data_IF_511420891878
#
_entry.id   IF_511420891878
#
_cell.length_a   1.000
_cell.length_b   1.000
_cell.length_c   1.000
_cell.angle_alpha   90.00
_cell.angle_beta   90.00
_cell.angle_gamma   90.00
#
_symmetry.space_group_name_H-M   'P 1'
#
loop_
_entity.id
_entity.type
_entity.pdbx_description
1 polymer ?
#
# COMPACT_ATOMS: atom_id res chain seq x y z
N UNK A 1 -3.12 10.60 -30.66
CA UNK A 1 -4.20 10.51 -29.81
C UNK A 1 -5.57 10.42 -29.81
N UNK A 2 -6.30 9.30 -29.86
CA UNK A 2 -7.29 9.83 -30.14
C UNK A 2 -8.51 10.22 -29.04
N UNK A 3 -7.50 10.46 -27.94
CA UNK A 3 -8.45 10.79 -26.45
C UNK A 3 -8.42 12.31 -26.41
N UNK A 4 -9.07 12.79 -25.84
CA UNK A 4 -9.69 14.55 -25.15
C UNK A 4 -8.12 15.08 -24.68
N UNK A 5 -7.51 14.38 -23.90
CA UNK A 5 -6.15 14.44 -23.43
C UNK A 5 -4.74 13.71 -23.66
N UNK A 6 -4.03 13.74 -23.67
CA UNK A 6 -2.93 13.09 -23.84
C UNK A 6 -1.71 12.59 -22.79
N UNK A 7 -1.68 13.35 -22.00
CA UNK A 7 -1.40 13.04 -20.51
C UNK A 7 -2.35 13.05 -19.59
N UNK A 8 -2.04 12.26 -18.45
CA UNK A 8 -2.37 12.65 -17.11
C UNK A 8 -2.80 14.15 -16.30
N UNK A 9 -1.65 14.45 -16.47
CA UNK A 9 -1.24 15.68 -16.13
C UNK A 9 -2.37 16.99 -16.67
N UNK A 10 -2.60 16.91 -18.20
CA UNK A 10 -3.79 17.47 -19.04
C UNK A 10 -4.79 17.24 -18.51
N UNK A 11 -5.29 16.07 -18.68
CA UNK A 11 -6.66 15.50 -17.98
C UNK A 11 -7.14 16.13 -16.58
N UNK A 12 -5.93 16.20 -15.41
CA UNK A 12 -6.53 16.69 -14.23
C UNK A 12 -6.35 18.02 -14.71
N UNK A 13 -5.74 19.12 -15.08
CA UNK A 13 -5.87 20.11 -15.47
C UNK A 13 -7.53 20.54 -16.12
N UNK A 14 -8.12 19.91 -16.63
CA UNK A 14 -8.86 20.22 -17.22
C UNK A 14 -10.54 19.52 -15.97
N UNK A 15 -10.13 18.90 -15.14
CA UNK A 15 -11.22 18.57 -14.30
C UNK A 15 -11.32 19.51 -13.50
N UNK A 16 -12.50 20.25 -12.90
CA UNK A 16 -13.14 21.38 -12.52
C UNK A 16 -13.10 20.60 -10.59
N UNK A 17 -12.41 21.90 -10.32
CA UNK A 17 -12.18 21.45 -8.98
C UNK A 17 -13.70 21.39 -8.11
N UNK A 18 -13.81 20.99 -6.92
CA UNK A 18 -14.87 20.34 -5.54
C UNK A 18 -15.88 20.02 -6.22
N UNK A 19 -15.98 19.04 -7.05
CA UNK A 19 -17.01 18.23 -7.69
C UNK A 19 -18.19 17.51 -6.72
N UNK A 20 -19.57 17.75 -6.55
CA UNK A 20 -20.05 17.19 -6.18
C UNK A 20 -20.56 16.04 -7.07
N UNK A 21 -20.34 15.87 -7.82
CA UNK A 21 -20.57 14.71 -9.19
C UNK A 21 -19.52 14.24 -9.17
N UNK A 22 -19.68 12.90 -9.46
CA UNK A 22 -18.42 11.51 -10.15
C UNK A 22 -18.02 11.80 -11.17
N UNK A 23 -16.85 11.95 -11.18
CA UNK A 23 -16.30 12.22 -12.71
C UNK A 23 -15.54 11.01 -13.36
N UNK A 24 -15.38 9.94 -14.30
CA UNK A 24 -14.91 9.37 -14.94
C UNK A 24 -13.43 9.55 -15.84
N UNK A 25 -12.56 9.27 -15.34
CA UNK A 25 -10.61 9.30 -16.55
C UNK A 25 -11.00 8.49 -16.96
N UNK A 26 -10.91 7.88 -18.07
CA UNK A 26 -10.43 6.60 -18.86
C UNK A 26 -9.31 6.63 -19.85
N UNK A 27 -8.30 5.93 -18.97
CA UNK A 27 -7.41 6.03 -19.43
C UNK A 27 -6.76 4.78 -20.16
N UNK A 28 -6.60 5.11 -21.37
CA UNK A 28 -5.83 4.59 -22.80
C UNK A 28 -5.17 3.69 -22.43
N UNK A 29 -4.48 2.52 -22.81
CA UNK A 29 -2.85 1.61 -22.59
C UNK A 29 -1.93 2.41 -23.55
N UNK A 30 -1.36 2.04 -22.85
CA UNK A 30 0.01 3.37 -23.43
C UNK A 30 1.19 3.40 -21.71
N UNK A 31 2.40 3.81 -21.93
CA UNK A 31 2.64 4.42 -20.87
C UNK A 31 2.98 5.82 -20.92
N UNK A 32 2.61 6.00 -19.84
CA UNK A 32 2.60 7.78 -19.44
C UNK A 32 4.02 7.58 -18.27
N UNK A 33 5.29 8.32 -19.19
CA UNK A 33 5.86 8.82 -18.06
C UNK A 33 6.09 10.12 -17.90
N UNK A 34 5.42 10.48 -16.46
CA UNK A 34 4.96 11.86 -15.68
C UNK A 34 5.06 11.36 -14.49
N UNK A 35 5.03 12.61 -13.79
CA UNK A 35 4.61 12.55 -12.20
C UNK A 35 3.52 13.30 -12.30
N UNK A 36 2.78 12.55 -11.92
CA UNK A 36 1.24 12.68 -11.25
C UNK A 36 1.23 13.18 -10.20
N UNK A 37 0.41 14.74 -9.93
CA UNK A 37 -0.19 15.08 -8.71
C UNK A 37 -1.79 15.10 -9.11
N UNK A 38 -2.48 14.63 -8.40
CA UNK A 38 -4.16 14.98 -8.07
C UNK A 38 -3.91 15.59 -6.73
N UNK A 39 -4.32 17.08 -6.70
CA UNK A 39 -4.66 17.97 -5.98
C UNK A 39 -5.48 17.44 -4.73
N UNK A 40 -5.48 18.40 -3.75
CA UNK A 40 -6.26 18.12 -2.62
C UNK A 40 -8.08 18.74 -2.65
N UNK A 41 -7.92 19.65 -4.15
CA UNK A 41 -9.15 20.04 -4.07
C UNK A 41 -9.78 18.70 -5.32
N UNK A 42 -9.16 17.70 -5.67
CA UNK A 42 -9.96 16.94 -6.87
C UNK A 42 -10.59 15.89 -6.16
N UNK A 43 -11.82 15.88 -6.02
CA UNK A 43 -12.73 14.62 -5.65
C UNK A 43 -13.79 14.06 -6.48
N UNK A 44 -14.38 12.80 -5.90
CA UNK A 44 -15.39 12.56 -6.39
C UNK A 44 -14.67 11.65 -8.18
N UNK A 45 -13.62 10.93 -8.43
CA UNK A 45 -13.15 11.16 -9.30
C UNK A 45 -12.77 9.12 -9.64
N UNK A 46 -13.37 8.61 -10.64
CA UNK A 46 -12.89 7.47 -11.12
C UNK A 46 -11.79 7.50 -11.97
N UNK A 47 -10.45 6.85 -11.69
CA UNK A 47 -9.60 6.82 -12.66
C UNK A 47 -9.48 5.07 -13.25
N UNK A 48 -9.94 4.88 -14.79
CA UNK A 48 -10.23 3.38 -14.85
C UNK A 48 -9.09 3.17 -16.40
N UNK A 49 -8.14 1.93 -16.05
CA UNK A 49 -7.37 2.25 -17.14
C UNK A 49 -7.95 0.83 -18.22
N UNK A 50 -7.71 0.84 -19.28
CA UNK A 50 -8.14 -0.04 -20.75
C UNK A 50 -7.59 -1.24 -19.79
N UNK A 51 -6.23 -1.69 -19.57
CA UNK A 51 -5.82 -3.08 -18.97
C UNK A 51 -4.97 -2.72 -18.15
N UNK A 52 -5.06 -3.07 -16.99
CA UNK A 52 -4.08 -3.23 -16.13
C UNK A 52 -2.15 -3.33 -16.67
N UNK A 53 -1.97 -4.38 -17.24
CA UNK A 53 -0.47 -4.93 -17.68
C UNK A 53 -0.71 -3.69 -18.72
N UNK A 54 -0.98 -3.26 -19.57
CA UNK A 54 -0.67 -1.61 -20.08
C UNK A 54 -1.08 -0.54 -20.44
N UNK A 55 -1.55 0.14 -19.21
CA UNK A 55 -1.69 1.43 -18.70
C UNK A 55 -1.07 1.56 -17.41
N UNK A 56 -0.04 1.80 -18.05
CA UNK A 56 1.16 2.13 -17.25
C UNK A 56 1.85 4.06 -16.75
N UNK A 57 1.64 3.89 -15.23
CA UNK A 57 2.13 5.73 -15.19
C UNK A 57 3.36 4.82 -14.75
N UNK A 58 4.40 5.98 -15.06
CA UNK A 58 5.61 4.89 -14.20
C UNK A 58 6.97 6.68 -15.02
N UNK A 59 7.70 6.51 -13.32
CA UNK A 59 8.75 7.70 -13.30
C UNK A 59 10.01 6.97 -12.74
N UNK A 60 11.13 7.33 -12.88
CA UNK A 60 12.26 7.20 -12.08
C UNK A 60 13.34 8.23 -11.19
N UNK A 61 12.66 8.81 -10.63
CA UNK A 61 12.77 9.39 -9.38
C UNK A 61 13.45 8.45 -8.07
N UNK A 62 14.37 8.86 -8.01
CA UNK A 62 14.72 7.97 -6.36
C UNK A 62 15.27 8.92 -5.25
N UNK A 63 15.63 8.87 -3.84
CA UNK A 63 16.18 9.82 -2.66
C UNK A 63 17.04 10.39 -3.34
N UNK A 64 18.17 9.53 -3.65
CA UNK A 64 19.31 10.37 -3.68
C UNK A 64 19.69 11.21 -5.08
N UNK A 65 18.87 11.85 -5.79
CA UNK A 65 18.93 12.42 -6.96
C UNK A 65 18.69 13.98 -6.16
N UNK A 66 20.22 14.53 -6.68
CA UNK A 66 19.86 15.94 -5.99
C UNK A 66 19.60 16.55 -4.65
N UNK A 67 19.53 15.14 -3.53
CA UNK A 67 19.57 14.90 -2.14
C UNK A 67 17.71 15.37 -1.94
N UNK A 68 16.76 14.89 -2.69
CA UNK A 68 15.34 14.92 -3.15
C UNK A 68 14.59 14.32 -2.01
N UNK A 69 15.18 13.49 -1.14
CA UNK A 69 14.47 12.82 -0.29
C UNK A 69 13.50 11.75 -0.66
N UNK A 70 12.88 11.07 0.11
CA UNK A 70 11.77 10.02 0.10
C UNK A 70 10.51 10.83 -0.42
N UNK A 71 10.19 11.48 -0.14
CA UNK A 71 8.59 12.08 -0.04
C UNK A 71 8.61 12.89 -1.53
N UNK A 72 9.40 13.36 -2.26
CA UNK A 72 9.40 13.85 -3.50
C UNK A 72 9.75 13.16 -4.42
N UNK A 73 10.00 11.58 -4.89
CA UNK A 73 10.17 10.47 -5.55
C UNK A 73 8.83 9.73 -5.93
N UNK A 74 7.74 10.22 -5.85
CA UNK A 74 6.49 9.82 -6.15
C UNK A 74 6.80 9.96 -7.71
N UNK A 75 5.85 8.64 -8.32
CA UNK A 75 5.53 8.54 -9.56
C UNK A 75 3.85 9.51 -9.60
N UNK A 76 3.15 8.68 -8.86
CA UNK A 76 1.52 9.39 -8.70
C UNK A 76 1.67 9.65 -7.20
N UNK A 77 1.04 11.12 -6.77
CA UNK A 77 0.88 11.67 -5.53
C UNK A 77 -0.94 11.73 -5.77
N UNK A 78 -1.62 11.51 -4.36
CA UNK A 78 -2.83 11.56 -4.21
C UNK A 78 -3.22 12.33 -2.97
N UNK A 79 -3.50 13.65 -3.03
CA UNK A 79 -3.87 14.31 -2.03
C UNK A 79 -5.61 14.95 -2.25
N UNK A 80 -6.42 14.27 -3.15
CA UNK A 80 -7.69 14.40 -3.03
C UNK A 80 -8.25 13.37 -2.29
N UNK A 81 -9.65 13.18 -2.18
CA UNK A 81 -10.69 12.20 -1.64
C UNK A 81 -11.05 11.58 -2.10
N UNK A 82 -11.91 10.32 -1.42
CA UNK A 82 -12.57 9.99 -2.59
C UNK A 82 -13.08 9.42 -4.13
N UNK A 83 -11.32 9.40 -4.33
CA UNK A 83 -10.63 8.74 -5.26
C UNK A 83 -10.97 7.00 -5.71
N UNK A 84 -11.22 6.60 -6.68
CA UNK A 84 -10.94 4.97 -7.17
C UNK A 84 -9.58 4.74 -8.50
N UNK A 85 -9.20 4.32 -8.27
CA UNK A 85 -8.16 3.77 -8.92
C UNK A 85 -9.22 2.40 -9.73
N UNK A 86 -8.74 1.79 -11.01
CA UNK A 86 -9.44 0.53 -11.11
C UNK A 86 -7.99 -0.05 -13.13
N UNK A 87 -7.48 -1.09 -12.36
CA UNK A 87 -7.42 -1.13 -13.62
C UNK A 87 -5.66 -0.75 -14.28
N UNK A 88 -4.89 -0.33 -13.72
CA UNK A 88 -3.57 0.69 -13.34
C UNK A 88 -2.83 -0.16 -12.96
N UNK A 89 -1.63 0.38 -13.57
CA UNK A 89 0.10 -0.06 -12.95
C UNK A 89 0.79 1.31 -12.90
N UNK A 90 1.10 1.38 -11.73
CA UNK A 90 1.90 2.70 -10.85
C UNK A 90 3.18 1.98 -10.60
N UNK A 91 4.13 2.54 -11.56
CA UNK A 91 5.84 2.01 -11.14
C UNK A 91 6.66 3.06 -10.73
N UNK A 92 7.31 3.00 -9.99
CA UNK A 92 8.77 3.52 -9.80
C UNK A 92 9.81 2.62 -10.39
N UNK A 93 10.17 2.90 -11.77
CA UNK A 93 11.17 2.16 -12.20
C UNK A 93 12.62 2.60 -11.73
N UNK A 94 13.05 3.55 -10.73
CA UNK A 94 14.73 3.67 -10.75
C UNK A 94 15.10 2.18 -10.14
N UNK A 95 16.16 2.46 -10.73
CA UNK A 95 17.24 1.30 -9.81
C UNK A 95 17.49 1.16 -8.17
N UNK A 96 17.92 0.08 -8.13
CA UNK A 96 17.82 0.26 -6.25
C UNK A 96 18.93 0.99 -6.03
N UNK A 97 18.86 2.56 -6.15
CA UNK A 97 19.78 3.77 -5.64
C UNK A 97 19.53 4.46 -4.75
N UNK A 98 18.32 3.71 -3.92
CA UNK A 98 17.48 4.75 -2.71
C UNK A 98 16.05 4.09 -2.40
N UNK A 99 15.43 5.03 -1.25
CA UNK A 99 14.19 5.17 -1.59
C UNK A 99 13.18 5.66 -3.24
N UNK A 100 12.37 5.18 -3.33
CA UNK A 100 11.55 4.87 -4.40
C UNK A 100 10.43 4.86 -4.83
N UNK A 101 9.68 5.80 -4.56
CA UNK A 101 8.35 5.42 -4.28
C UNK A 101 7.03 6.14 -5.50
N UNK A 102 6.48 4.79 -5.76
CA UNK A 102 5.62 4.56 -6.46
C UNK A 102 4.28 5.13 -6.65
N UNK A 103 3.73 4.98 -5.65
CA UNK A 103 2.62 5.70 -5.18
C UNK A 103 2.50 6.45 -3.79
N UNK A 104 2.28 7.84 -3.33
CA UNK A 104 2.20 8.47 -2.19
C UNK A 104 0.67 9.21 -2.13
N UNK A 105 0.41 8.57 -0.73
CA UNK A 105 -1.55 9.22 -1.09
C UNK A 105 -1.07 9.97 0.72
N UNK A 106 -2.00 11.19 0.29
CA UNK A 106 -2.34 12.41 1.67
C UNK A 106 -4.05 11.80 1.83
N UNK A 107 -4.80 12.22 1.02
CA UNK A 107 -5.93 11.79 0.56
C UNK A 107 -7.10 10.95 1.33
N UNK A 108 -7.76 11.03 1.85
CA UNK A 108 -9.01 9.97 2.42
C UNK A 108 -10.01 9.21 1.17
N UNK A 109 -10.36 7.89 1.36
CA UNK A 109 -11.27 7.45 1.15
C UNK A 109 -10.71 7.23 -0.22
N UNK A 110 -9.27 6.37 -0.11
CA UNK A 110 -8.77 6.16 -1.64
C UNK A 110 -9.16 4.58 -2.03
N UNK A 111 -9.66 4.26 -3.05
CA UNK A 111 -10.33 3.17 -3.64
C UNK A 111 -8.66 2.48 -4.89
N UNK A 112 -8.27 1.63 -4.36
CA UNK A 112 -7.13 0.62 -5.64
C UNK A 112 -7.99 -0.69 -5.98
N UNK A 113 -8.93 -0.58 -7.40
CA UNK A 113 -9.29 -2.42 -7.49
C UNK A 113 -8.41 -2.90 -9.16
N UNK A 114 -7.78 -4.25 -8.83
CA UNK A 114 -7.19 -4.46 -9.86
C UNK A 114 -6.35 -3.87 -10.41
N UNK A 115 -5.10 -3.11 -9.45
CA UNK A 115 -4.52 -2.42 -9.71
C UNK A 115 -2.65 -3.24 -9.35
N UNK A 116 -1.57 -2.65 -10.10
CA UNK A 116 0.01 -2.99 -9.99
C UNK A 116 0.85 -1.82 -9.52
N UNK A 117 1.61 -2.04 -8.45
CA UNK A 117 2.55 -0.84 -8.08
C UNK A 117 3.32 -2.00 -7.59
N UNK A 118 4.64 -1.20 -8.84
CA UNK A 118 5.81 -1.89 -9.15
C UNK A 118 6.96 -0.80 -8.40
N UNK A 119 7.67 -1.52 -7.76
CA UNK A 119 9.17 -0.55 -7.21
C UNK A 119 10.42 -1.33 -6.85
N UNK A 120 10.64 -0.48 -5.64
CA UNK A 120 11.86 -1.46 -4.77
C UNK A 120 11.65 -1.06 -3.44
N UNK A 121 12.38 -0.33 -2.59
CA UNK A 121 12.50 0.26 -1.64
C UNK A 121 11.18 1.51 -1.96
N UNK A 122 10.66 1.56 -0.90
CA UNK A 122 9.35 2.48 -0.38
C UNK A 122 8.40 2.62 -1.12
N UNK A 123 7.82 1.17 -2.16
CA UNK A 123 7.31 1.91 -3.21
C UNK A 123 5.65 2.14 -2.67
N UNK A 124 5.04 1.91 -1.80
CA UNK A 124 3.63 2.66 -1.42
C UNK A 124 4.21 3.30 0.09
N UNK A 125 3.90 4.81 -0.31
CA UNK A 125 3.67 5.54 0.96
C UNK A 125 2.21 5.96 0.90
N UNK A 126 1.67 5.36 2.65
CA UNK A 126 0.60 5.47 2.81
C UNK A 126 0.24 6.30 3.86
N UNK A 127 0.27 7.39 3.02
CA UNK A 127 0.31 9.39 3.95
C UNK A 127 -0.87 9.45 4.88
N UNK A 128 -0.64 10.58 5.52
CA UNK A 128 -1.79 11.26 6.17
C UNK A 128 -1.87 10.82 7.66
N UNK A 129 -2.39 11.21 8.47
CA UNK A 129 -2.95 10.46 9.82
C UNK A 129 -4.43 10.47 9.82
N UNK A 130 -4.55 8.91 10.27
CA UNK A 130 -6.47 8.78 9.88
C UNK A 130 -7.18 8.98 8.64
N UNK A 131 -6.41 8.81 7.41
CA UNK A 131 -6.58 8.65 6.16
C UNK A 131 -6.85 7.14 5.88
N UNK A 132 -8.08 6.48 5.12
CA UNK A 132 -8.62 5.42 4.59
C UNK A 132 -8.20 4.76 3.31
N UNK A 133 -7.33 3.90 3.16
CA UNK A 133 -7.29 3.64 1.99
C UNK A 133 -7.24 1.79 1.88
N UNK A 134 -7.92 1.47 0.42
CA UNK A 134 -8.60 0.29 0.44
C UNK A 134 -7.61 -0.41 -0.94
N UNK A 135 -7.10 -1.68 -1.03
CA UNK A 135 -6.44 -2.07 -1.77
C UNK A 135 -7.16 -3.83 -2.23
N UNK A 136 -7.87 -3.48 -3.51
CA UNK A 136 -8.82 -5.09 -4.02
C UNK A 136 -8.10 -5.34 -4.85
N UNK A 137 -7.73 -6.79 -4.51
CA UNK A 137 -7.25 -7.92 -5.76
C UNK A 137 -5.88 -7.01 -6.17
N UNK A 138 -4.90 -6.50 -5.38
CA UNK A 138 -3.95 -5.96 -6.43
C UNK A 138 -3.06 -7.00 -6.19
N UNK A 139 -1.32 -5.95 -7.18
CA UNK A 139 -0.48 -6.71 -7.14
C UNK A 139 0.67 -5.42 -6.71
N UNK A 140 1.38 -5.91 -5.56
CA UNK A 140 2.50 -5.27 -5.46
C UNK A 140 3.75 -5.72 -4.41
N UNK A 141 4.90 -5.04 -5.28
CA UNK A 141 5.79 -5.57 -5.14
C UNK A 141 7.19 -4.51 -4.55
N UNK A 142 8.12 -4.77 -4.05
CA UNK A 142 8.88 -3.71 -3.57
C UNK A 142 10.17 -4.91 -2.79
N UNK A 143 10.99 -4.10 -2.26
CA UNK A 143 12.07 -4.66 -1.76
C UNK A 143 12.48 -4.33 -0.19
N UNK A 144 12.41 -3.30 0.47
CA UNK A 144 12.38 -3.02 1.72
C UNK A 144 11.04 -1.63 2.16
N UNK A 145 10.56 -2.11 3.32
CA UNK A 145 9.08 -1.60 3.56
C UNK A 145 8.75 -0.85 2.67
N UNK A 146 8.49 -1.68 2.21
CA UNK A 146 8.07 -1.26 0.09
C UNK A 146 5.99 -0.98 0.52
N UNK A 147 5.25 -1.09 1.64
CA UNK A 147 4.04 -0.60 2.13
C UNK A 147 4.51 0.22 3.80
N UNK A 148 4.55 1.48 3.62
CA UNK A 148 4.91 2.08 4.82
C UNK A 148 3.94 3.47 5.12
N UNK A 149 3.98 4.09 6.35
CA UNK A 149 3.35 5.31 6.32
C UNK A 149 2.06 5.32 7.93
N UNK A 150 1.55 5.96 8.33
CA UNK A 150 0.74 5.95 9.39
C UNK A 150 -1.34 5.49 8.97
N UNK A 151 -1.34 5.64 7.78
CA UNK A 151 -2.74 5.45 7.18
C UNK A 151 -3.39 4.45 8.32
N UNK A 152 -4.46 4.33 8.15
CA UNK A 152 -5.15 2.64 7.98
C UNK A 152 -5.51 2.28 6.74
N UNK A 153 -4.97 1.17 6.39
CA UNK A 153 -5.15 0.55 5.13
C UNK A 153 -5.39 -0.86 5.11
N UNK A 154 -6.51 -1.55 4.48
CA UNK A 154 -7.26 -2.77 3.98
C UNK A 154 -6.27 -3.30 2.84
N UNK A 155 -5.58 -4.03 2.56
CA UNK A 155 -5.51 -5.02 1.41
C UNK A 155 -5.88 -6.69 1.22
N UNK A 156 -7.07 -6.24 0.70
CA UNK A 156 -7.89 -7.50 0.92
C UNK A 156 -7.34 -8.47 -0.99
N UNK A 157 -7.47 -9.72 -1.10
CA UNK A 157 -7.05 -10.73 -1.93
C UNK A 157 -5.74 -10.16 -2.43
N UNK A 158 -5.03 -9.35 -2.32
CA UNK A 158 -3.90 -8.82 -2.94
C UNK A 158 -2.70 -9.98 -2.97
N UNK A 159 -2.09 -9.89 -4.25
CA UNK A 159 -0.60 -10.84 -4.45
C UNK A 159 0.48 -9.67 -3.59
N UNK A 160 1.74 -9.74 -2.49
CA UNK A 160 2.29 -9.16 -1.94
C UNK A 160 3.48 -9.79 -2.76
N UNK A 161 4.71 -9.53 -3.78
CA UNK A 161 5.95 -9.83 -3.71
C UNK A 161 6.75 -9.12 -2.92
N UNK A 162 7.84 -9.93 -2.75
CA UNK A 162 9.47 -9.67 -1.72
C UNK A 162 10.25 -9.74 -2.98
N UNK A 163 10.97 -8.82 -3.84
CA UNK A 163 12.01 -9.07 -4.08
C UNK A 163 13.71 -8.96 -4.04
N UNK A 164 13.71 -8.71 -2.58
CA UNK A 164 14.82 -9.05 -1.73
C UNK A 164 14.27 -9.40 0.00
N UNK A 165 14.98 -10.44 0.28
CA UNK A 165 16.04 -10.31 1.65
C UNK A 165 15.56 -8.91 2.83
N UNK A 166 14.15 -8.90 3.09
CA UNK A 166 14.39 -7.08 3.61
C UNK A 166 12.65 -7.24 4.67
N UNK A 167 11.73 -6.22 4.54
CA UNK A 167 10.62 -5.95 5.12
C UNK A 167 9.45 -5.67 4.80
N UNK A 168 8.56 -6.27 4.45
CA UNK A 168 6.97 -5.86 3.91
C UNK A 168 7.15 -4.34 4.40
N UNK A 169 6.25 -4.41 5.61
CA UNK A 169 5.97 -3.24 6.21
C UNK A 169 6.73 -2.77 7.21
N UNK A 170 6.62 -0.98 6.69
CA UNK A 170 7.05 -0.29 8.10
C UNK A 170 5.92 0.43 8.38
N UNK A 171 5.27 0.46 9.23
CA UNK A 171 4.42 1.30 9.43
C UNK A 171 3.91 2.07 10.81
N UNK A 172 3.72 3.35 10.35
CA UNK A 172 3.75 4.75 11.57
C UNK A 172 2.45 5.08 12.27
N UNK A 173 1.51 3.88 12.33
CA UNK A 173 0.00 4.19 13.02
C UNK A 173 0.22 4.86 14.33
N UNK A 174 -0.40 5.91 14.45
CA UNK A 174 -0.36 6.79 15.45
C UNK A 174 -0.78 6.02 16.74
N UNK A 175 -0.77 6.39 17.97
CA UNK A 175 -1.57 5.96 19.14
C UNK A 175 -3.27 5.91 19.09
N UNK A 176 -3.10 7.30 18.69
CA UNK A 176 -4.61 7.22 19.19
C UNK A 176 -5.50 6.74 17.78
N UNK A 177 -5.33 6.09 16.73
CA UNK A 177 -5.67 4.91 15.54
C UNK A 177 -5.60 3.85 15.88
N UNK A 178 -6.79 3.93 15.93
CA UNK A 178 -6.92 1.94 16.57
C UNK A 178 -6.22 0.68 15.46
N UNK A 179 -6.64 1.33 13.95
CA UNK A 179 -6.41 0.48 13.10
C UNK A 179 -5.56 0.99 11.89
N UNK A 180 -4.37 0.25 12.09
CA UNK A 180 -3.70 0.31 10.82
C UNK A 180 -3.60 -0.48 9.60
N UNK A 181 -2.42 -1.40 9.07
CA UNK A 181 -2.52 -2.12 7.76
C UNK A 181 -3.40 -3.45 8.35
N UNK A 182 -4.30 -4.22 7.53
CA UNK A 182 -4.96 -5.03 7.50
C UNK A 182 -4.47 -5.96 5.76
N UNK A 183 -3.89 -6.91 6.38
CA UNK A 183 -3.83 -7.89 5.10
C UNK A 183 -4.11 -8.91 5.28
N UNK A 184 -6.05 -9.40 4.07
CA UNK A 184 -6.94 -10.20 4.75
C UNK A 184 -7.05 -10.56 3.25
N UNK A 185 -6.25 -11.93 3.69
CA UNK A 185 -6.81 -13.18 2.24
C UNK A 185 -5.74 -13.42 1.64
N UNK A 186 -4.56 -12.69 1.56
CA UNK A 186 -3.39 -12.09 0.80
C UNK A 186 -2.44 -13.22 0.68
N UNK A 187 -1.73 -13.27 -1.00
CA UNK A 187 -1.35 -14.07 -0.89
C UNK A 187 0.26 -13.07 -1.14
N UNK A 188 1.04 -14.07 0.38
CA UNK A 188 2.80 -14.03 0.35
C UNK A 188 3.95 -14.39 -0.72
N UNK A 189 4.39 -13.95 -1.82
CA UNK A 189 5.40 -14.62 -2.50
C UNK A 189 6.74 -13.44 -3.02
N UNK A 190 7.58 -14.21 -3.09
CA UNK A 190 8.97 -14.15 -3.96
C UNK A 190 9.98 -14.12 -4.90
N UNK A 191 10.90 -13.81 -5.21
CA UNK A 191 11.67 -14.16 -6.09
C UNK A 191 12.51 -15.30 -5.66
N UNK A 192 13.08 -15.85 -6.93
CA UNK A 192 13.22 -17.36 -6.38
C UNK A 192 14.46 -17.53 -4.87
N UNK A 193 15.38 -16.57 -5.41
CA UNK A 193 16.57 -16.40 -4.57
C UNK A 193 15.90 -15.30 -2.72
N UNK A 194 14.69 -15.54 -2.50
CA UNK A 194 14.79 -14.41 -1.55
C UNK A 194 13.72 -16.02 -0.30
N UNK A 195 14.66 -15.64 0.59
CA UNK A 195 14.00 -16.96 1.69
C UNK A 195 14.19 -16.08 3.10
N UNK A 196 14.70 -14.75 3.22
CA UNK A 196 14.37 -14.21 4.48
C UNK A 196 14.02 -12.71 4.34
N UNK A 197 12.24 -13.26 4.44
CA UNK A 197 11.46 -11.48 4.48
C UNK A 197 10.67 -11.10 5.92
N UNK A 198 10.79 -10.51 6.20
CA UNK A 198 9.74 -9.88 7.55
C UNK A 198 8.39 -9.39 6.99
N UNK A 199 7.79 -9.76 7.95
CA UNK A 199 6.11 -9.37 7.86
C UNK A 199 6.18 -7.61 7.50
N UNK A 200 7.16 -7.46 8.61
CA UNK A 200 7.21 -5.81 9.26
C UNK A 200 8.38 -5.32 10.16
N UNK A 201 8.29 -4.05 10.29
CA UNK A 201 9.00 -3.47 11.42
C UNK A 201 8.77 -2.03 11.96
N UNK A 202 8.10 -1.85 13.00
CA UNK A 202 7.65 -0.23 13.24
C UNK A 202 8.78 0.64 12.80
N UNK A 203 8.16 1.69 12.17
CA UNK A 203 8.93 2.60 11.99
C UNK A 203 8.82 4.20 12.68
N UNK A 204 7.51 3.75 13.64
CA UNK A 204 7.49 4.35 14.44
C UNK A 204 7.10 4.07 16.01
N UNK A 205 6.37 4.02 16.96
CA UNK A 205 6.06 3.73 18.14
C UNK A 205 4.59 3.26 17.74
N UNK A 206 3.69 2.48 18.62
CA UNK A 206 2.32 2.15 18.06
C UNK A 206 2.04 1.61 16.89
N UNK A 207 3.12 1.48 15.95
CA UNK A 207 3.29 1.02 14.44
C UNK A 207 1.51 -0.32 14.73
N UNK A 208 0.81 -0.14 13.93
CA UNK A 208 -0.55 -1.63 13.70
C UNK A 208 -0.35 -1.99 12.95
N UNK A 209 -0.10 -3.72 12.48
CA UNK A 209 -0.18 -4.18 11.18
C UNK A 209 -1.09 -5.84 11.71
N UNK A 210 -1.84 -6.10 10.82
CA UNK A 210 -2.17 -7.53 10.82
C UNK A 210 -2.70 -8.31 10.21
N UNK A 211 -2.08 -9.43 9.57
CA UNK A 211 -2.30 -10.24 8.41
C UNK A 211 -3.15 -11.69 8.89
N UNK A 212 -4.49 -11.42 8.33
CA UNK A 212 -5.76 -12.26 8.43
C UNK A 212 -5.95 -13.18 7.21
N UNK A 213 -5.94 -14.51 7.30
CA UNK A 213 -5.76 -15.79 6.52
C UNK A 213 -5.20 -15.87 5.43
N UNK A 214 -4.26 -15.36 5.33
CA UNK A 214 -3.18 -14.84 4.56
C UNK A 214 -2.60 -16.45 3.75
N UNK A 215 -1.91 -16.31 2.63
CA UNK A 215 -0.97 -17.88 2.07
C UNK A 215 0.77 -17.06 2.26
N UNK A 216 1.43 -17.63 3.09
CA UNK A 216 2.63 -17.23 3.29
C UNK A 216 3.77 -18.36 2.77
N UNK A 217 4.26 -17.82 1.63
CA UNK A 217 5.66 -18.47 1.17
C UNK A 217 6.66 -18.99 2.29
N UNK A 218 7.18 -19.66 1.84
CA UNK A 218 8.83 -19.95 2.81
C UNK A 218 9.51 -19.29 2.80
N UNK A 219 9.67 -18.11 2.16
CA UNK A 219 10.58 -16.58 2.10
C UNK A 219 10.38 -16.50 3.85
N UNK A 220 9.19 -16.35 4.22
CA UNK A 220 8.55 -15.60 5.18
C UNK A 220 9.27 -16.09 6.46
N UNK A 221 10.78 -15.16 7.45
CA UNK A 221 11.44 -15.91 8.12
C UNK A 221 10.68 -16.23 9.49
N UNK A 222 11.62 -17.14 9.95
CA UNK A 222 10.62 -17.72 11.13
C UNK A 222 10.22 -16.86 12.82
N UNK A 223 10.88 -16.04 12.52
CA UNK A 223 10.99 -14.51 13.51
C UNK A 223 9.70 -13.73 12.91
N UNK A 224 9.14 -13.82 11.78
CA UNK A 224 7.87 -13.32 11.47
C UNK A 224 8.33 -11.47 11.43
N UNK A 225 8.70 -10.87 12.24
CA UNK A 225 8.74 -9.64 12.68
C UNK A 225 10.24 -9.32 13.23
N UNK A 226 10.55 -7.88 13.20
CA UNK A 226 11.60 -7.08 13.95
C UNK A 226 11.36 -5.74 14.27
N UNK A 227 11.90 -5.65 15.15
CA UNK A 227 11.45 -4.65 16.46
C UNK A 227 12.54 -3.23 15.68
N UNK A 228 12.84 -3.07 14.67
CA UNK A 228 13.84 -1.67 14.06
C UNK A 228 14.90 -1.38 14.94
N UNK A 229 15.73 -2.28 15.57
CA UNK A 229 16.83 -2.70 16.41
C UNK A 229 16.50 -1.76 18.03
N UNK A 230 15.18 -1.66 18.08
CA UNK A 230 14.69 -0.73 19.20
C UNK A 230 13.55 -1.81 20.37
N UNK A 231 14.07 -2.11 21.43
CA UNK A 231 13.44 -3.02 21.91
C UNK A 231 12.23 -1.89 22.28
N UNK A 232 12.10 -1.06 22.57
CA UNK A 232 10.94 -0.16 23.23
C UNK A 232 10.12 -0.47 22.54
N UNK A 233 10.43 -0.47 21.07
CA UNK A 233 9.25 -0.80 20.21
C UNK A 233 8.39 -2.14 20.12
N UNK A 234 8.96 -2.74 20.89
CA UNK A 234 8.46 -4.42 21.24
C UNK A 234 7.20 -4.26 21.87
N UNK A 235 7.39 -3.08 23.14
CA UNK A 235 5.99 -2.35 23.95
C UNK A 235 5.06 -2.25 23.54
N UNK A 236 5.38 -1.05 22.73
CA UNK A 236 3.92 -0.26 21.46
C UNK A 236 3.74 -1.42 20.08
N UNK A 237 4.03 -1.71 19.78
CA UNK A 237 4.50 -2.30 18.04
C UNK A 237 2.99 -3.15 18.51
N UNK A 238 1.92 -2.66 17.58
CA UNK A 238 0.75 -3.67 17.33
C UNK A 238 0.27 -4.84 16.59
N UNK A 239 1.48 -5.62 16.57
CA UNK A 239 1.04 -6.83 15.41
C UNK A 239 0.87 -7.57 15.86
N UNK A 240 0.06 -8.68 14.64
CA UNK A 240 -1.01 -9.51 15.38
C UNK A 240 -0.90 -10.49 13.70
N UNK A 241 -1.60 -11.89 13.54
CA UNK A 241 -1.24 -12.88 12.93
C UNK A 241 -2.53 -13.60 12.91
N UNK A 242 -3.13 -13.89 12.35
CA UNK A 242 -4.64 -15.26 12.33
C UNK A 242 -4.77 -16.00 11.46
N UNK A 243 -5.01 -17.14 11.57
CA UNK A 243 -5.49 -17.95 10.54
C UNK A 243 -4.27 -18.31 9.14
N UNK A 244 -3.46 -17.86 9.24
CA UNK A 244 -2.16 -17.65 8.31
C UNK A 244 -1.91 -19.11 8.18
N UNK A 245 -1.58 -19.34 6.19
CA UNK A 245 -1.11 -20.71 6.04
C UNK A 245 -0.07 -20.40 5.38
N UNK A 246 0.33 -22.16 4.99
CA UNK A 246 1.74 -22.00 3.83
C UNK A 246 2.67 -21.98 4.58
N UNK A 247 4.35 -22.03 4.53
CA UNK A 247 5.65 -22.71 5.00
C UNK A 247 5.69 -21.58 5.97
N UNK A 248 5.56 -20.08 5.43
CA UNK A 248 5.90 -18.91 5.92
C UNK A 248 5.20 -18.53 7.38
N UNK A 249 3.81 -19.39 7.41
CA UNK A 249 2.70 -19.09 8.51
C UNK A 249 3.48 -19.67 9.98
N UNK A 250 4.46 -20.71 9.71
CA UNK A 250 4.64 -21.37 10.91
C UNK A 250 4.71 -20.36 11.99
N UNK A 251 4.26 -20.11 13.11
CA UNK A 251 4.48 -19.28 14.35
C UNK A 251 5.09 -19.96 15.65
N UNK A 252 5.59 -20.78 15.28
CA UNK A 252 6.62 -21.52 16.53
C UNK A 252 7.51 -20.63 16.75
N UNK A 253 8.19 -20.04 16.07
CA UNK A 253 9.67 -19.24 16.48
C UNK A 253 9.59 -17.71 16.12
N UNK A 254 8.03 -17.51 16.19
CA UNK A 254 7.60 -15.96 15.88
C UNK A 254 8.22 -14.94 17.15
N UNK A 255 8.33 -14.10 17.29
CA UNK A 255 8.67 -13.23 18.22
C UNK A 255 7.57 -12.94 19.35
N UNK A 256 7.85 -13.04 20.49
CA UNK A 256 7.56 -13.38 21.58
C UNK A 256 6.07 -11.67 21.66
N UNK A 257 6.90 -11.02 21.13
CA UNK A 257 5.75 -8.90 21.49
C UNK A 257 4.57 -9.57 20.16
N UNK A 258 4.60 -10.73 19.29
CA UNK A 258 3.59 -10.00 18.02
C UNK A 258 2.31 -10.71 19.14
N UNK A 259 1.17 -10.67 18.50
CA UNK A 259 -0.24 -11.28 19.12
C UNK A 259 -0.82 -12.36 18.09
N UNK A 260 -0.67 -13.78 18.58
CA UNK A 260 -1.60 -14.66 17.89
C UNK A 260 -3.01 -14.53 18.13
N UNK A 261 -3.77 -13.89 17.20
CA UNK A 261 -5.36 -13.29 17.95
C UNK A 261 -6.00 -14.69 17.88
N UNK A 262 -6.84 -14.60 18.34
CA UNK A 262 -8.36 -16.00 18.67
C UNK A 262 -9.62 -15.36 17.71
N UNK A 263 -10.14 -16.67 17.40
CA UNK A 263 -11.34 -16.10 17.10
C UNK A 263 -12.54 -14.81 17.03
N UNK A 264 -12.23 -14.80 18.33
CA UNK A 264 -13.21 -13.37 19.06
C UNK A 264 -12.74 -12.23 18.56
N UNK A 265 -11.23 -11.98 18.23
CA UNK A 265 -10.34 -10.68 18.28
C UNK A 265 -10.43 -10.55 17.23
N UNK A 266 -10.75 -11.41 16.12
CA UNK A 266 -11.04 -11.15 14.53
C UNK A 266 -12.19 -11.18 14.27
N UNK A 267 -13.24 -11.50 14.89
CA UNK A 267 -14.58 -11.30 14.33
C UNK A 267 -15.12 -9.95 14.07
N UNK A 268 -14.13 -8.79 14.48
CA UNK A 268 -14.66 -7.29 14.35
C UNK A 268 -13.78 -7.27 12.95
N UNK A 269 -12.72 -8.09 12.41
CA UNK A 269 -12.35 -7.82 11.14
C UNK A 269 -12.87 -8.39 9.72
N UNK A 270 -14.33 -9.15 10.32
CA UNK A 270 -15.23 -9.91 9.80
C UNK A 270 -16.81 -9.19 9.17
N UNK A 271 -16.68 -8.07 10.30
CA UNK A 271 -18.04 -7.28 9.85
C UNK A 271 -17.43 -6.21 8.95
N UNK A 272 -18.56 -6.26 7.57
CA UNK A 272 -18.30 -4.81 6.90
C UNK A 272 -17.81 -3.46 7.67
N UNK A 273 -19.08 -3.53 8.41
CA UNK A 273 -19.16 -2.39 9.20
C UNK A 273 -17.58 -1.90 9.83
N UNK A 274 -16.80 -2.83 10.28
CA UNK A 274 -15.80 -2.39 11.48
C UNK A 274 -14.75 -1.75 10.08
N UNK A 275 -14.51 -2.42 9.10
CA UNK A 275 -13.62 -2.47 8.44
C UNK A 275 -14.49 -1.19 7.53
N UNK A 276 -15.18 -0.93 7.09
CA UNK A 276 -15.97 0.16 6.85
C UNK A 276 -16.61 1.08 7.44
N UNK A 277 -16.55 0.86 8.72
CA UNK A 277 -16.73 2.48 9.40
C UNK A 277 -15.59 3.51 9.90
N UNK A 278 -14.55 2.80 9.36
CA UNK A 278 -13.26 3.43 8.84
C UNK A 278 -13.70 4.09 7.50
N UNK A 279 -14.69 3.50 6.67
CA UNK A 279 -15.50 3.42 5.49
C UNK A 279 -16.84 3.65 5.45
N UNK A 280 -17.96 3.76 6.30
CA UNK A 280 -19.26 3.39 6.42
C UNK A 280 -19.96 4.43 5.59
N UNK A 281 -19.52 5.35 4.79
CA UNK A 281 -20.13 5.80 3.94
C UNK A 281 -19.34 5.31 1.96
N UNK A 282 -18.84 5.08 2.55
CA UNK A 282 -17.86 4.37 0.99
C UNK A 282 -18.07 2.94 0.86
N UNK A 283 -19.45 2.67 0.08
CA UNK A 283 -19.27 0.85 -0.65
C UNK A 283 -18.37 1.09 -1.62
N UNK A 284 -17.21 0.66 -1.61
CA UNK A 284 -16.43 -0.26 -2.93
C UNK A 284 -16.89 -0.88 -3.61
#
# INVERSE_FOLDING_TARGET
GTGDYRTLTEAMEGIRAFMDYKVTVLVKKGVYKEKVVLPSWLENVDFIGENVENTIITYDDHANINKMGTFRTYTLKVEGSSITFKNLTIENNAARLGQAVALHTEGDRLVFINCRFLGNQDTIYTGAKGTRLCFLNCYIEGTTDFIFGPSTALFHNCTIHSKANSYITAASTPKDIEVGYVFKNCKLTAAPDVDKVYLGRPWRPYAATVFINCEMGKHICPAGWDNWRNPENEKTARYAEYGNTGEGADNTNRVKWVKQLTRKDVAKYEEPDYLFKICSEWKP
#
